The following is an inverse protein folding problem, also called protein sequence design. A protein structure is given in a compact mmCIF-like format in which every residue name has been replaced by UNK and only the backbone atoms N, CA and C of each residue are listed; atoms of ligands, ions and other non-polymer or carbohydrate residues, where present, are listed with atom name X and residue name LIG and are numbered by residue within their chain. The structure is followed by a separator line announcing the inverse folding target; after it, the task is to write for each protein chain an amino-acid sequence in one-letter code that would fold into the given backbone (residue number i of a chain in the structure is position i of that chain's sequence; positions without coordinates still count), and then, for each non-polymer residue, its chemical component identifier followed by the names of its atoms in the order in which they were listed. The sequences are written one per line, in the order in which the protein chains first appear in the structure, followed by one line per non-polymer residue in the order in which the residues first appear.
data_IF_195578218350
#
_entry.id   IF_195578218350
#
_cell.length_a   1.000
_cell.length_b   1.000
_cell.length_c   1.000
_cell.angle_alpha   90.00
_cell.angle_beta   90.00
_cell.angle_gamma   90.00
#
_symmetry.space_group_name_H-M   'P 1'
#
loop_
_entity.id
_entity.type
_entity.pdbx_description
1 polymer ?
#
# COMPACT_ATOMS: atom_id res chain seq x y z
N UNK A 1 -7.83 21.83 32.41
CA UNK A 1 -8.54 21.17 31.53
C UNK A 1 -8.43 21.39 30.22
N UNK A 2 -8.53 20.58 29.62
CA UNK A 2 -8.31 20.34 27.84
C UNK A 2 -9.95 19.87 27.79
N UNK A 3 -10.58 19.66 26.36
CA UNK A 3 -9.68 20.14 24.86
C UNK A 3 -10.80 21.21 24.38
N UNK A 4 -10.05 21.80 23.29
CA UNK A 4 -10.51 22.61 22.01
C UNK A 4 -10.11 21.63 21.12
N UNK A 5 -10.38 20.05 21.24
CA UNK A 5 -9.87 19.19 20.23
C UNK A 5 -10.71 19.34 18.98
N UNK A 6 -12.78 19.74 19.02
CA UNK A 6 -13.65 19.33 18.09
C UNK A 6 -13.56 20.20 17.09
N UNK A 7 -13.25 21.22 17.16
CA UNK A 7 -13.43 22.50 16.10
C UNK A 7 -12.43 22.42 14.94
N UNK A 8 -10.97 21.68 15.38
CA UNK A 8 -10.15 21.63 13.72
C UNK A 8 -10.25 20.44 13.22
N UNK A 9 -11.22 19.42 13.36
CA UNK A 9 -11.41 18.73 12.37
C UNK A 9 -12.59 18.63 11.40
N UNK A 10 -13.51 19.96 12.11
CA UNK A 10 -14.64 20.13 11.32
C UNK A 10 -14.34 20.83 10.13
N UNK A 11 -12.90 21.40 10.45
CA UNK A 11 -12.39 22.49 9.18
C UNK A 11 -11.68 21.59 8.41
N UNK A 12 -10.91 20.74 8.32
CA UNK A 12 -10.21 19.97 7.64
C UNK A 12 -11.22 19.21 6.37
N UNK A 13 -11.96 18.83 7.05
CA UNK A 13 -13.07 18.32 6.22
C UNK A 13 -14.15 18.84 5.46
N UNK A 14 -14.44 20.52 5.50
CA UNK A 14 -15.20 21.08 4.89
C UNK A 14 -14.24 21.50 3.51
N UNK A 15 -12.74 21.59 4.05
CA UNK A 15 -11.90 22.09 2.44
C UNK A 15 -11.73 20.48 1.74
N UNK A 16 -11.97 19.63 2.50
CA UNK A 16 -11.91 18.07 1.53
C UNK A 16 -13.40 18.18 1.04
N UNK A 17 -14.19 18.03 1.53
CA UNK A 17 -15.55 17.99 0.87
C UNK A 17 -15.70 19.45 -0.15
N UNK A 18 -15.30 20.55 -0.35
CA UNK A 18 -15.08 21.09 -1.52
C UNK A 18 -14.51 21.19 -2.40
N UNK A 19 -13.57 20.21 -2.69
CA UNK A 19 -12.77 19.79 -4.02
C UNK A 19 -13.45 18.74 -4.51
N UNK A 20 -14.46 17.97 -4.05
CA UNK A 20 -15.34 17.21 -4.69
C UNK A 20 -16.51 17.30 -4.95
N UNK A 21 -17.63 18.33 -4.99
CA UNK A 21 -18.66 18.62 -5.72
C UNK A 21 -18.49 19.32 -7.02
N UNK A 22 -18.01 19.24 -7.99
CA UNK A 22 -18.65 19.82 -9.35
C UNK A 22 -19.79 20.20 -8.75
N UNK A 23 -19.86 22.23 -8.93
CA UNK A 23 -20.85 22.90 -8.72
C UNK A 23 -20.43 24.16 -7.48
N UNK A 24 -19.05 25.33 -8.10
CA UNK A 24 -18.70 26.31 -7.55
C UNK A 24 -19.20 27.70 -9.27
N UNK A 25 -20.21 28.30 -9.22
CA UNK A 25 -19.91 28.92 -10.13
C UNK A 25 -18.94 30.18 -9.36
N UNK A 26 -17.64 30.51 -10.12
CA UNK A 26 -16.87 31.03 -9.93
C UNK A 26 -17.11 32.44 -10.72
N UNK A 27 -17.99 33.67 -10.27
CA UNK A 27 -18.14 34.58 -11.30
C UNK A 27 -16.60 35.61 -10.89
N UNK A 28 -15.94 35.28 -12.21
CA UNK A 28 -14.58 35.92 -12.31
C UNK A 28 -14.58 36.38 -13.67
N UNK A 29 -14.46 37.54 -14.37
CA UNK A 29 -14.08 38.51 -15.32
C UNK A 29 -12.85 38.02 -15.61
N UNK A 30 -12.30 37.04 -15.75
CA UNK A 30 -11.22 36.75 -15.74
C UNK A 30 -10.85 35.23 -16.80
N UNK A 31 -10.23 35.45 -17.76
CA UNK A 31 -10.46 34.00 -18.84
C UNK A 31 -9.32 33.43 -18.42
N UNK A 32 -9.56 31.26 -18.56
CA UNK A 32 -9.10 30.77 -18.13
C UNK A 32 -7.49 30.22 -17.91
N UNK A 33 -7.16 30.87 -19.74
CA UNK A 33 -6.19 30.87 -19.91
C UNK A 33 -4.30 31.22 -19.81
N UNK A 34 -4.86 32.15 -18.32
CA UNK A 34 -3.39 33.05 -17.47
C UNK A 34 -3.25 32.13 -16.56
N UNK A 35 -3.56 31.38 -16.03
CA UNK A 35 -3.37 30.55 -14.69
C UNK A 35 -2.33 29.85 -15.03
N UNK A 36 -0.91 30.62 -14.83
CA UNK A 36 0.49 29.93 -14.69
C UNK A 36 0.59 28.76 -13.24
N UNK A 37 1.44 27.77 -13.52
CA UNK A 37 1.85 26.99 -12.83
C UNK A 37 2.31 27.60 -11.59
N UNK A 38 1.91 28.08 -10.29
CA UNK A 38 2.69 28.84 -9.19
C UNK A 38 1.45 28.53 -8.34
N UNK A 39 2.59 28.25 -6.82
CA UNK A 39 1.69 27.54 -5.78
C UNK A 39 1.05 28.55 -5.00
N UNK A 40 -0.67 28.65 -4.68
CA UNK A 40 -1.20 29.33 -3.88
C UNK A 40 -1.00 28.55 -2.07
N UNK A 41 -0.94 29.55 -1.89
CA UNK A 41 -1.05 29.33 0.17
C UNK A 41 -2.40 29.61 0.63
N UNK A 42 -3.46 28.65 0.57
CA UNK A 42 -4.94 28.88 1.74
C UNK A 42 -4.32 29.47 2.80
N UNK A 43 -4.93 30.69 3.32
CA UNK A 43 -5.04 31.21 4.66
C UNK A 43 -6.54 31.19 4.96
N UNK A 44 -6.66 30.06 6.55
CA UNK A 44 -8.20 30.09 6.92
C UNK A 44 -8.18 31.19 8.44
N UNK A 45 -8.95 32.26 8.55
CA UNK A 45 -9.04 32.70 9.69
C UNK A 45 -10.63 32.35 10.13
N UNK A 46 -10.76 32.28 11.17
CA UNK A 46 -11.56 32.10 12.30
C UNK A 46 -11.51 32.87 13.29
N UNK A 47 -13.15 33.40 13.35
CA UNK A 47 -13.05 34.99 14.09
C UNK A 47 -14.39 34.44 14.54
N UNK A 48 -15.03 34.88 16.21
CA UNK A 48 -16.21 34.79 16.55
C UNK A 48 -16.25 36.18 17.61
N UNK A 49 -17.96 36.31 16.74
CA UNK A 49 -18.01 37.53 17.07
C UNK A 49 -18.60 37.89 18.35
N UNK A 50 -19.30 38.87 18.91
CA UNK A 50 -20.00 38.76 19.96
C UNK A 50 -21.43 38.34 20.33
N UNK A 51 -22.10 37.99 19.26
CA UNK A 51 -23.10 37.00 19.30
C UNK A 51 -22.45 35.21 19.38
N UNK A 52 -21.57 35.04 19.66
CA UNK A 52 -20.95 33.60 19.42
C UNK A 52 -21.04 32.83 18.32
N UNK A 53 -21.51 33.71 17.41
CA UNK A 53 -21.05 33.24 15.67
C UNK A 53 -19.83 32.96 15.28
N UNK A 54 -19.25 31.53 15.01
CA UNK A 54 -18.11 31.64 14.51
C UNK A 54 -18.04 31.74 12.61
N UNK A 55 -17.43 32.64 12.45
CA UNK A 55 -17.44 33.25 10.67
C UNK A 55 -16.08 32.82 10.55
N UNK A 56 -16.14 31.60 9.24
CA UNK A 56 -14.90 31.31 8.62
C UNK A 56 -14.55 32.19 7.09
N UNK A 57 -13.52 32.76 7.52
CA UNK A 57 -13.11 33.78 6.25
C UNK A 57 -11.99 32.98 5.36
N UNK A 58 -11.80 32.10 4.35
CA UNK A 58 -11.04 31.91 3.73
C UNK A 58 -10.06 33.17 2.78
N UNK A 59 -8.62 33.41 2.73
CA UNK A 59 -7.86 34.12 2.02
C UNK A 59 -7.14 33.29 1.31
N UNK A 60 -6.50 33.78 -0.40
CA UNK A 60 -5.95 32.63 -1.33
C UNK A 60 -5.33 33.97 -1.69
N UNK A 61 -4.05 33.63 -1.18
CA UNK A 61 -3.09 34.69 -1.24
C UNK A 61 -1.59 34.50 -2.67
N UNK A 62 -2.12 34.99 -3.77
CA UNK A 62 -0.75 34.32 -4.75
C UNK A 62 0.83 35.24 -4.30
N UNK A 63 1.87 33.92 -4.58
CA UNK A 63 3.49 34.92 -3.95
C UNK A 63 3.76 35.39 -5.63
N UNK A 64 3.24 36.57 -6.09
CA UNK A 64 4.04 37.64 -6.12
C UNK A 64 3.66 38.39 -6.81
N UNK A 65 4.16 40.34 -5.89
CA UNK A 65 3.45 41.35 -6.28
C UNK A 65 2.21 41.71 -5.61
N UNK A 66 2.36 41.81 -3.57
CA UNK A 66 1.87 42.95 -3.06
C UNK A 66 -0.21 43.37 -3.29
N UNK A 67 -0.21 42.84 -3.86
CA UNK A 67 -2.03 42.80 -3.93
C UNK A 67 -3.02 41.76 -3.72
N UNK A 68 -3.09 41.99 -2.32
CA UNK A 68 -4.63 41.34 -1.91
C UNK A 68 -6.08 41.65 -2.24
N UNK A 69 -6.39 40.78 -3.40
CA UNK A 69 -7.19 40.66 -3.37
C UNK A 69 -8.87 40.01 -2.25
N UNK A 70 -9.36 40.69 -2.00
CA UNK A 70 -10.45 40.13 -0.72
C UNK A 70 -11.81 39.92 -1.53
N UNK A 71 -11.74 38.18 -1.63
CA UNK A 71 -13.32 37.19 -1.83
C UNK A 71 -14.02 37.95 -0.52
N UNK A 72 -15.19 38.21 -1.01
CA UNK A 72 -16.20 38.44 0.61
C UNK A 72 -17.36 37.39 -0.22
N UNK A 73 -17.03 36.30 0.57
CA UNK A 73 -17.79 35.25 0.59
C UNK A 73 -19.26 35.62 1.89
N UNK A 74 -20.59 35.59 1.61
CA UNK A 74 -21.87 35.92 2.31
C UNK A 74 -22.64 34.47 2.41
N UNK A 75 -23.15 34.38 3.91
CA UNK A 75 -23.91 33.10 4.36
C UNK A 75 -24.86 33.31 3.79
N UNK A 76 -25.30 32.22 3.11
CA UNK A 76 -26.73 31.94 2.17
C UNK A 76 -27.98 31.68 3.54
N UNK A 77 -28.77 32.52 3.72
CA UNK A 77 -29.77 32.19 5.21
C UNK A 77 -30.90 31.24 4.79
N UNK A 78 -30.65 30.02 5.60
CA UNK A 78 -31.57 28.67 5.43
C UNK A 78 -32.85 29.49 5.79
N UNK A 79 -34.12 29.13 5.10
CA UNK A 79 -35.20 29.84 5.63
C UNK A 79 -36.24 29.25 6.54
N UNK A 80 -36.56 29.56 7.19
CA UNK A 80 -37.45 29.20 8.74
C UNK A 80 -39.30 29.54 8.11
N UNK A 81 -39.89 28.43 8.49
CA UNK A 81 -41.58 28.93 8.10
C UNK A 81 -42.10 27.60 9.36
N UNK A 82 -42.08 27.95 10.59
CA UNK A 82 -43.64 28.26 11.14
C UNK A 82 -44.45 27.05 11.22
N UNK A 83 -45.07 26.55 12.19
CA UNK A 83 -46.00 27.17 13.32
C UNK A 83 -46.16 26.62 14.54
N UNK A 84 -46.09 26.57 15.47
CA UNK A 84 -45.99 26.41 17.16
C UNK A 84 -47.59 26.45 17.37
N UNK A 85 -48.57 25.47 18.26
CA UNK A 85 -49.43 25.65 19.08
C UNK A 85 -49.41 24.77 20.45
N UNK A 86 -49.75 24.97 21.54
CA UNK A 86 -49.65 24.36 22.95
C UNK A 86 -50.53 23.77 23.17
N UNK A 87 -50.25 22.83 24.40
CA UNK A 87 -51.29 22.21 24.99
C UNK A 87 -50.26 21.21 26.10
N UNK A 88 -50.47 21.41 27.47
CA UNK A 88 -50.24 20.62 28.58
C UNK A 88 -49.21 19.41 28.96
N UNK A 89 -49.05 20.22 30.03
CA UNK A 89 -48.55 19.28 31.08
C UNK A 89 -48.99 17.46 31.43
N UNK A 90 -47.85 16.68 31.30
CA UNK A 90 -48.12 15.82 31.86
C UNK A 90 -46.66 14.75 32.79
N UNK A 91 -46.07 14.85 33.30
CA UNK A 91 -45.08 14.63 33.73
C UNK A 91 -44.55 12.78 33.53
N UNK A 92 -43.41 12.45 33.65
CA UNK A 92 -43.34 11.21 33.56
C UNK A 92 -41.40 10.88 33.23
N UNK A 93 -41.04 10.72 34.41
CA UNK A 93 -40.38 10.23 35.00
C UNK A 93 -38.27 10.08 33.92
N UNK A 94 -37.51 10.31 34.28
CA UNK A 94 -36.54 10.35 34.20
C UNK A 94 -35.55 8.97 34.32
N UNK A 95 -35.29 8.44 33.38
CA UNK A 95 -34.52 7.11 32.58
C UNK A 95 -32.88 7.72 32.28
N UNK A 96 -31.62 8.03 33.91
CA UNK A 96 -30.67 8.07 33.19
C UNK A 96 -30.12 7.09 31.67
N UNK A 97 -30.21 7.26 30.94
CA UNK A 97 -29.62 6.10 30.08
C UNK A 97 -27.72 6.51 30.46
N UNK A 98 -27.86 5.38 31.33
CA UNK A 98 -25.68 5.50 31.69
C UNK A 98 -25.63 4.91 30.05
N UNK A 99 -24.60 4.87 29.79
CA UNK A 99 -23.72 4.80 28.28
C UNK A 99 -24.05 2.91 28.21
N UNK A 100 -24.54 2.65 27.46
CA UNK A 100 -24.18 0.98 26.92
C UNK A 100 -22.68 1.26 26.36
N UNK A 101 -21.63 0.66 26.84
CA UNK A 101 -20.35 0.01 26.45
C UNK A 101 -21.40 -1.10 25.82
N UNK A 102 -21.41 -1.08 24.62
CA UNK A 102 -21.56 -1.84 23.93
C UNK A 102 -20.11 -2.90 23.84
N UNK A 103 -20.20 -3.97 23.92
CA UNK A 103 -18.23 -5.01 24.34
C UNK A 103 -18.45 -5.01 22.84
N UNK A 104 -17.07 -4.77 22.50
CA UNK A 104 -16.53 -5.17 21.43
C UNK A 104 -16.79 -6.45 20.86
N UNK A 105 -17.71 -7.05 20.15
CA UNK A 105 -18.04 -7.88 19.74
C UNK A 105 -16.96 -8.07 18.58
N UNK A 106 -15.78 -9.22 18.93
CA UNK A 106 -14.90 -9.47 17.61
C UNK A 106 -15.29 -10.28 16.60
N UNK A 107 -15.32 -8.92 15.77
CA UNK A 107 -15.69 -9.26 14.07
C UNK A 107 -14.76 -10.14 13.98
N UNK A 108 -14.97 -11.53 13.39
CA UNK A 108 -14.51 -12.26 12.84
C UNK A 108 -13.65 -11.92 11.66
N UNK A 109 -12.08 -11.22 11.68
CA UNK A 109 -11.69 -10.71 10.51
C UNK A 109 -10.94 -12.14 9.86
N UNK A 110 -10.81 -11.90 8.60
CA UNK A 110 -10.75 -12.75 7.68
C UNK A 110 -9.19 -12.60 7.68
N UNK A 111 -8.68 -13.80 7.87
CA UNK A 111 -7.29 -14.34 7.97
C UNK A 111 -6.38 -13.97 6.78
N UNK A 112 -4.95 -13.24 6.23
CA UNK A 112 -4.61 -13.05 4.99
C UNK A 112 -3.26 -13.20 5.21
N UNK A 113 -3.02 -13.69 4.40
CA UNK A 113 -1.27 -14.22 3.82
C UNK A 113 -0.61 -12.85 2.94
N UNK A 114 -0.04 -12.61 3.21
CA UNK A 114 0.88 -12.09 1.86
C UNK A 114 1.86 -12.82 1.13
N UNK A 115 1.93 -12.44 -0.30
CA UNK A 115 2.83 -13.14 -1.33
C UNK A 115 3.52 -12.88 -1.83
N UNK A 116 4.72 -11.99 -1.89
CA UNK A 116 5.69 -11.21 -2.39
C UNK A 116 6.42 -12.01 -3.48
N UNK A 117 6.08 -12.21 -4.27
CA UNK A 117 7.09 -12.79 -5.91
C UNK A 117 8.01 -11.98 -6.51
N UNK A 118 9.44 -12.24 -6.73
CA UNK A 118 10.13 -11.26 -7.35
C UNK A 118 11.53 -11.63 -7.33
N UNK A 119 12.45 -10.73 -7.88
CA UNK A 119 13.71 -11.29 -8.24
C UNK A 119 14.76 -11.60 -6.57
N UNK A 120 14.57 -10.30 -5.64
CA UNK A 120 15.26 -9.91 -4.68
C UNK A 120 16.94 -10.24 -5.04
N UNK A 121 16.79 -9.41 -5.52
CA UNK A 121 18.57 -9.27 -6.28
C UNK A 121 19.52 -8.13 -6.12
N UNK A 122 19.80 -7.86 -5.03
CA UNK A 122 19.38 -8.42 -3.45
C UNK A 122 17.96 -8.28 -2.80
N UNK A 123 17.70 -8.29 -2.14
CA UNK A 123 16.61 -8.02 -1.02
C UNK A 123 16.89 -6.77 -0.15
N UNK A 124 16.31 -5.74 -0.17
CA UNK A 124 16.57 -4.20 0.26
C UNK A 124 15.59 -4.00 1.32
N UNK A 125 16.29 -2.81 1.95
CA UNK A 125 15.21 -2.22 3.31
C UNK A 125 13.58 -2.44 2.50
N UNK A 126 13.22 -1.81 1.67
CA UNK A 126 11.91 -1.35 0.25
C UNK A 126 10.87 -2.53 0.72
N UNK A 127 12.17 -3.92 0.40
CA UNK A 127 10.93 -4.73 0.05
C UNK A 127 10.27 -5.46 1.68
N UNK A 128 11.35 -5.05 2.46
CA UNK A 128 10.40 -5.42 4.28
C UNK A 128 9.73 -4.78 3.96
N UNK A 129 9.98 -3.06 3.92
CA UNK A 129 8.91 -1.78 4.22
C UNK A 129 7.95 -2.21 3.82
N UNK A 130 7.45 -3.13 2.50
CA UNK A 130 6.43 -3.35 1.36
C UNK A 130 5.52 -4.30 2.16
N UNK A 131 6.24 -5.27 3.09
CA UNK A 131 4.82 -5.95 3.70
C UNK A 131 4.35 -5.60 4.95
N UNK A 132 5.29 -4.38 6.02
CA UNK A 132 4.71 -4.04 6.88
C UNK A 132 3.67 -2.87 6.73
N UNK A 133 3.78 -1.85 5.43
CA UNK A 133 2.34 -1.15 4.93
C UNK A 133 1.84 -1.67 3.91
N UNK A 134 1.71 -2.94 4.03
CA UNK A 134 0.36 -4.02 3.28
C UNK A 134 0.08 -4.42 4.63
N UNK A 135 0.35 -5.11 5.66
CA UNK A 135 -0.24 -5.12 7.21
C UNK A 135 -0.53 -3.90 7.64
N UNK A 136 -0.52 -2.82 7.71
CA UNK A 136 -0.88 -1.66 8.16
C UNK A 136 -1.91 -1.98 7.36
N UNK A 137 -1.87 -1.49 6.13
CA UNK A 137 -3.58 -1.31 5.18
C UNK A 137 -4.03 -1.70 5.69
N UNK A 138 -4.38 -3.34 5.60
CA UNK A 138 -5.19 -4.35 5.70
C UNK A 138 -5.71 -4.16 7.26
N UNK A 139 -4.86 -4.29 8.16
CA UNK A 139 -5.18 -4.09 9.60
C UNK A 139 -6.56 -2.89 9.30
N UNK A 140 -6.11 -1.56 9.34
CA UNK A 140 -6.79 -0.34 9.56
C UNK A 140 -8.36 -0.73 8.80
N UNK A 141 -8.25 -1.22 7.60
CA UNK A 141 -9.72 -1.53 7.20
C UNK A 141 -10.60 -2.13 8.32
N UNK A 142 -10.37 -2.56 9.48
CA UNK A 142 -11.08 -3.37 10.36
C UNK A 142 -11.95 -4.70 9.57
N UNK A 143 -10.97 -5.43 8.52
CA UNK A 143 -11.99 -6.78 8.02
C UNK A 143 -11.06 -7.67 7.63
N UNK A 144 -9.55 -7.46 7.31
CA UNK A 144 -8.44 -8.19 7.70
C UNK A 144 -7.49 -8.53 8.85
N UNK A 145 -6.79 -9.64 9.07
CA UNK A 145 -5.94 -9.49 9.95
C UNK A 145 -4.88 -10.40 9.16
N UNK A 146 -3.82 -10.15 8.55
CA UNK A 146 -2.67 -10.29 7.85
C UNK A 146 -1.89 -11.32 9.36
N UNK A 147 -1.92 -12.64 8.84
CA UNK A 147 -0.76 -13.47 9.61
C UNK A 147 0.07 -13.76 9.29
N UNK A 148 0.64 -14.37 8.36
CA UNK A 148 1.77 -14.38 7.95
C UNK A 148 2.04 -13.65 6.44
N UNK A 149 3.70 -13.32 6.25
CA UNK A 149 4.14 -12.56 4.99
C UNK A 149 5.31 -14.21 4.20
N UNK A 150 5.13 -14.19 2.65
CA UNK A 150 5.71 -14.99 2.48
C UNK A 150 6.69 -13.75 1.27
N UNK A 151 7.94 -14.12 1.31
CA UNK A 151 8.86 -14.02 0.23
C UNK A 151 9.13 -14.96 -0.69
N UNK A 152 8.83 -14.91 -1.78
CA UNK A 152 8.99 -16.36 -2.75
C UNK A 152 10.07 -15.48 -3.95
N UNK A 153 11.09 -16.13 -3.72
CA UNK A 153 12.75 -15.48 -4.76
C UNK A 153 12.30 -16.38 -6.11
N UNK A 154 12.55 -15.42 -7.23
CA UNK A 154 12.00 -16.01 -8.32
C UNK A 154 13.12 -17.28 -8.72
N UNK A 155 12.78 -18.37 -9.83
CA UNK A 155 13.92 -19.03 -10.07
C UNK A 155 14.93 -18.65 -11.14
N UNK A 156 15.77 -19.56 -11.70
CA UNK A 156 17.14 -18.75 -12.10
C UNK A 156 16.47 -18.71 -13.62
N UNK A 157 16.07 -19.93 -14.03
CA UNK A 157 15.69 -19.48 -15.54
C UNK A 157 15.01 -18.51 -15.54
N UNK A 158 14.24 -17.21 -15.06
CA UNK A 158 13.31 -16.11 -15.48
C UNK A 158 14.76 -15.42 -15.97
N UNK A 159 15.54 -15.92 -16.22
CA UNK A 159 16.53 -15.34 -17.49
C UNK A 159 16.72 -13.58 -17.31
N UNK A 160 16.50 -12.98 -16.63
CA UNK A 160 16.92 -11.52 -15.97
C UNK A 160 18.82 -11.15 -16.21
N UNK A 161 18.62 -10.42 -16.99
CA UNK A 161 19.92 -10.08 -16.65
C UNK A 161 20.74 -9.37 -15.31
N UNK A 162 21.56 -10.07 -14.98
CA UNK A 162 23.01 -10.23 -14.08
C UNK A 162 21.62 -10.55 -12.50
N UNK A 163 20.79 -11.33 -12.33
CA UNK A 163 20.29 -12.17 -11.83
C UNK A 163 21.43 -13.28 -10.99
N UNK A 164 21.58 -13.17 -10.06
CA UNK A 164 22.81 -13.73 -9.11
C UNK A 164 21.84 -15.23 -8.85
N UNK A 165 22.77 -16.39 -8.44
CA UNK A 165 21.51 -17.88 -8.48
C UNK A 165 20.90 -17.57 -7.38
N UNK A 166 19.95 -18.60 -7.34
CA UNK A 166 18.81 -18.54 -6.80
C UNK A 166 19.26 -18.95 -5.04
N UNK A 167 19.92 -19.41 -4.78
CA UNK A 167 20.24 -19.72 -3.29
C UNK A 167 21.55 -18.93 -2.72
N UNK A 168 21.79 -17.60 -3.29
CA UNK A 168 22.58 -16.64 -2.75
C UNK A 168 21.25 -15.31 -2.54
N UNK A 169 19.77 -15.59 -3.37
CA UNK A 169 19.19 -14.80 -3.41
C UNK A 169 18.42 -14.92 -1.90
N UNK A 170 17.76 -16.79 -2.15
CA UNK A 170 17.08 -17.27 -0.57
C UNK A 170 18.07 -17.19 0.62
N UNK A 171 19.35 -17.26 0.77
CA UNK A 171 20.21 -16.69 1.60
C UNK A 171 20.23 -15.43 1.98
N UNK A 172 20.07 -14.64 1.17
CA UNK A 172 19.96 -12.71 1.59
C UNK A 172 18.39 -12.40 2.41
N UNK A 173 17.72 -13.28 1.70
CA UNK A 173 16.00 -13.13 2.29
C UNK A 173 16.08 -13.60 3.69
N UNK A 174 17.02 -14.87 3.70
CA UNK A 174 16.81 -15.16 5.39
C UNK A 174 17.40 -14.38 6.05
N UNK A 175 18.74 -13.89 5.45
CA UNK A 175 19.33 -13.38 6.80
C UNK A 175 18.47 -11.52 6.55
N UNK A 176 17.90 -11.62 5.48
CA UNK A 176 16.97 -10.36 6.34
C UNK A 176 15.95 -10.18 6.99
N UNK A 177 15.35 -11.61 7.57
CA UNK A 177 14.40 -11.91 7.81
C UNK A 177 14.14 -12.24 9.15
N UNK A 178 15.78 -12.08 9.65
CA UNK A 178 16.29 -13.09 10.85
C UNK A 178 15.18 -11.87 12.39
N UNK A 179 14.94 -11.03 11.73
CA UNK A 179 14.22 -9.65 12.88
C UNK A 179 12.89 -9.81 12.62
N UNK A 180 12.41 -10.64 12.03
CA UNK A 180 11.09 -10.75 11.24
C UNK A 180 10.18 -11.80 12.03
N UNK A 181 8.66 -11.56 13.16
CA UNK A 181 8.27 -12.67 13.60
C UNK A 181 7.03 -12.88 12.81
N UNK A 182 7.17 -12.41 11.77
CA UNK A 182 5.69 -12.66 10.76
C UNK A 182 5.90 -13.13 9.39
N UNK A 183 6.64 -12.61 8.53
CA UNK A 183 7.58 -12.73 7.18
C UNK A 183 8.58 -13.80 7.38
N UNK A 184 8.68 -15.12 6.50
CA UNK A 184 9.43 -15.89 6.22
C UNK A 184 9.58 -15.98 4.72
N UNK A 185 10.89 -16.51 4.04
CA UNK A 185 10.93 -16.90 2.49
C UNK A 185 10.52 -18.23 2.88
N UNK A 186 10.16 -18.69 1.36
CA UNK A 186 9.84 -19.30 1.17
C UNK A 186 10.67 -20.31 -0.51
N UNK A 187 11.72 -20.85 -0.42
CA UNK A 187 12.22 -21.10 -1.84
C UNK A 187 11.76 -22.06 -2.59
N UNK A 188 10.47 -22.58 -2.63
CA UNK A 188 9.44 -23.23 -3.53
C UNK A 188 9.03 -22.92 -4.53
N UNK A 189 9.02 -21.35 -4.87
CA UNK A 189 9.41 -21.01 -6.72
C UNK A 189 10.95 -21.10 -6.82
N UNK A 190 12.01 -21.09 -6.54
CA UNK A 190 13.39 -20.88 -7.05
C UNK A 190 13.85 -22.49 -7.40
N UNK A 191 12.84 -23.43 -6.45
CA UNK A 191 13.71 -25.19 -6.52
C UNK A 191 12.89 -25.86 -7.56
N UNK A 192 12.20 -25.30 -8.18
CA UNK A 192 11.22 -25.92 -9.62
C UNK A 192 12.13 -25.67 -10.56
N UNK A 193 12.18 -26.75 -11.35
CA UNK A 193 13.32 -27.11 -12.64
C UNK A 193 13.01 -26.10 -13.77
N UNK A 194 12.10 -25.19 -13.71
CA UNK A 194 11.90 -24.08 -14.81
C UNK A 194 11.38 -23.15 -14.32
N UNK A 195 11.15 -22.09 -14.61
CA UNK A 195 10.35 -19.98 -14.10
C UNK A 195 8.88 -21.00 -14.16
N UNK A 196 8.30 -20.04 -12.97
CA UNK A 196 7.19 -20.64 -13.22
C UNK A 196 6.25 -19.25 -13.14
N UNK A 197 4.85 -18.97 -13.85
CA UNK A 197 4.16 -17.94 -13.60
C UNK A 197 3.64 -17.44 -12.26
N UNK A 198 3.95 -16.48 -12.01
CA UNK A 198 3.49 -15.58 -10.70
C UNK A 198 1.87 -16.53 -10.34
N UNK A 199 0.82 -16.65 -11.14
CA UNK A 199 -0.59 -17.09 -10.70
C UNK A 199 0.16 -18.91 -10.57
N UNK A 200 0.75 -19.74 -10.50
CA UNK A 200 0.96 -20.50 -10.65
C UNK A 200 1.45 -21.11 -9.29
N UNK A 201 2.50 -19.89 -8.73
CA UNK A 201 3.17 -19.92 -7.54
C UNK A 201 2.03 -19.35 -6.12
N UNK A 202 1.23 -18.45 -6.72
CA UNK A 202 0.28 -18.27 -5.89
C UNK A 202 -1.22 -19.84 -5.68
N UNK A 203 -1.25 -20.22 -6.69
CA UNK A 203 -2.10 -21.59 -6.69
C UNK A 203 -1.57 -22.66 -5.70
N UNK A 204 0.04 -22.52 -5.63
CA UNK A 204 1.03 -23.32 -5.09
C UNK A 204 0.32 -23.49 -3.58
N UNK A 205 1.31 -21.71 -3.26
CA UNK A 205 0.42 -21.71 -1.73
C UNK A 205 -0.47 -21.45 -0.96
N UNK A 206 -1.98 -20.99 -2.00
CA UNK A 206 -2.85 -21.35 -1.77
C UNK A 206 -3.56 -22.73 -1.04
N UNK A 207 -2.79 -23.42 -1.85
CA UNK A 207 -3.28 -24.85 -1.84
C UNK A 207 -2.70 -25.41 -0.15
N UNK A 208 -1.42 -24.82 -0.05
CA UNK A 208 -0.69 -25.16 1.11
C UNK A 208 -1.59 -24.81 2.23
N UNK A 209 -1.77 -23.20 2.11
CA UNK A 209 -3.01 -22.61 3.26
C UNK A 209 -4.00 -23.25 3.79
N UNK A 210 -4.46 -24.00 2.71
CA UNK A 210 -6.01 -24.61 2.97
C UNK A 210 -5.50 -26.13 3.36
N UNK A 211 -4.46 -27.01 3.06
CA UNK A 211 -3.95 -27.73 3.63
C UNK A 211 -3.51 -27.69 5.26
N UNK A 212 -3.24 -26.80 5.72
CA UNK A 212 -2.67 -26.17 7.25
C UNK A 212 -3.98 -26.47 8.00
N UNK A 213 -3.87 -26.93 8.86
CA UNK A 213 -4.92 -26.94 10.23
C UNK A 213 -5.14 -25.55 10.61
N UNK A 214 -6.15 -25.28 11.22
CA UNK A 214 -6.31 -23.95 11.67
C UNK A 214 -5.28 -23.90 12.88
N UNK A 215 -4.88 -23.17 13.73
CA UNK A 215 -3.87 -23.02 14.59
C UNK A 215 -5.05 -23.33 15.66
N UNK A 216 -4.52 -24.65 16.31
CA UNK A 216 -4.67 -24.69 17.83
C UNK A 216 -4.41 -23.54 19.16
N UNK A 217 -5.37 -22.60 18.71
CA UNK A 217 -5.32 -21.83 19.88
C UNK A 217 -5.48 -22.47 21.31
N UNK A 218 -4.61 -21.96 22.09
CA UNK A 218 -5.04 -23.22 23.55
C UNK A 218 -6.23 -23.48 24.36
N UNK A 219 -6.80 -24.51 23.73
CA UNK A 219 -8.25 -24.79 23.84
C UNK A 219 -8.62 -25.36 25.56
N UNK A 220 -8.50 -24.55 26.37
CA UNK A 220 -9.53 -25.01 28.10
C UNK A 220 -9.77 -26.61 27.48
N UNK A 221 -9.69 -27.74 27.75
CA UNK A 221 -10.91 -28.77 27.85
C UNK A 221 -12.17 -28.95 28.40
N UNK A 222 -12.73 -27.70 27.87
CA UNK A 222 -14.00 -27.45 28.34
C UNK A 222 -14.87 -26.03 27.56
N UNK A 223 -14.27 -25.52 26.31
CA UNK A 223 -15.11 -24.69 25.84
C UNK A 223 -15.68 -25.18 24.36
N UNK A 224 -16.98 -25.57 24.07
CA UNK A 224 -17.57 -25.41 22.97
C UNK A 224 -16.92 -24.60 21.59
N UNK A 225 -16.47 -25.22 20.51
CA UNK A 225 -15.82 -24.66 19.03
C UNK A 225 -16.31 -23.51 19.16
N UNK A 226 -15.68 -22.10 19.15
CA UNK A 226 -15.73 -21.03 18.77
C UNK A 226 -16.46 -21.22 17.33
N UNK A 227 -17.26 -20.63 16.81
CA UNK A 227 -17.99 -19.81 15.44
C UNK A 227 -16.64 -20.53 14.21
N UNK A 228 -17.32 -20.69 13.01
CA UNK A 228 -16.58 -21.04 12.06
C UNK A 228 -15.72 -19.64 11.76
N UNK A 229 -13.90 -19.74 11.78
CA UNK A 229 -13.11 -18.83 11.70
C UNK A 229 -13.16 -18.56 10.32
N UNK A 230 -13.51 -17.56 9.16
CA UNK A 230 -13.45 -17.52 8.10
C UNK A 230 -12.16 -17.42 7.46
N UNK A 231 -12.70 -18.33 5.79
CA UNK A 231 -11.19 -19.08 5.51
C UNK A 231 -10.20 -18.31 5.00
N UNK A 232 -8.60 -18.59 5.16
CA UNK A 232 -7.54 -17.82 5.21
C UNK A 232 -7.44 -17.33 3.91
N UNK A 233 -7.32 -16.04 3.17
CA UNK A 233 -7.11 -15.77 1.87
C UNK A 233 -5.59 -15.44 1.51
N UNK A 234 -5.45 -15.55 0.62
CA UNK A 234 -3.58 -15.39 -0.06
C UNK A 234 -3.95 -14.15 -0.70
N UNK A 235 -3.41 -12.85 -0.90
CA UNK A 235 -2.95 -11.98 -2.19
C UNK A 235 -1.81 -11.92 -2.14
N UNK A 236 -1.44 -11.33 -3.33
CA UNK A 236 -0.52 -10.80 -4.08
C UNK A 236 -0.10 -9.38 -3.39
N UNK A 237 1.29 -9.29 -2.82
CA UNK A 237 1.71 -8.04 -2.38
C UNK A 237 2.89 -7.68 -3.42
N UNK A 238 2.70 -6.54 -4.13
CA UNK A 238 3.70 -5.92 -5.37
C UNK A 238 3.51 -3.98 -4.84
N UNK A 239 4.51 -3.76 -5.83
CA UNK A 239 4.58 -1.76 -5.66
C UNK A 239 3.76 -2.06 -6.90
N UNK A 240 3.73 -0.47 -6.74
CA UNK A 240 2.45 0.02 -8.32
C UNK A 240 3.86 -0.25 -9.52
N UNK A 241 4.78 -0.52 -9.50
CA UNK A 241 5.79 -0.49 -10.74
C UNK A 241 5.49 -1.79 -10.99
N UNK A 242 5.51 -2.96 -10.37
CA UNK A 242 4.75 -4.19 -10.83
C UNK A 242 3.24 -4.33 -11.47
N UNK A 243 2.24 -3.83 -11.07
CA UNK A 243 0.70 -3.56 -11.14
C UNK A 243 0.61 -2.66 -12.55
N UNK A 244 1.96 -1.43 -13.06
CA UNK A 244 1.61 -0.97 -14.48
C UNK A 244 2.48 -2.19 -15.29
N UNK A 245 3.44 -3.11 -14.54
CA UNK A 245 3.44 -4.65 -16.23
C UNK A 245 2.65 -5.20 -16.44
N UNK A 246 1.39 -5.37 -15.60
CA UNK A 246 -0.08 -5.88 -16.41
C UNK A 246 -0.16 -5.59 -17.53
N UNK A 247 -0.10 -4.40 -18.35
CA UNK A 247 -0.12 -3.55 -19.01
C UNK A 247 0.54 -4.18 -20.33
N UNK A 248 1.77 -4.44 -20.05
CA UNK A 248 2.76 -4.65 -20.64
C UNK A 248 2.73 -5.71 -21.60
N UNK A 249 2.45 -5.64 -23.20
CA UNK A 249 2.35 -6.56 -24.10
C UNK A 249 3.39 -7.85 -23.82
N UNK A 250 2.81 -9.05 -23.81
CA UNK A 250 3.41 -10.34 -23.86
C UNK A 250 4.20 -10.34 -22.89
N UNK A 251 3.85 -9.92 -21.78
CA UNK A 251 4.50 -9.86 -20.25
C UNK A 251 3.43 -10.94 -19.71
N UNK A 252 2.54 -10.35 -19.61
CA UNK A 252 1.65 -11.14 -18.71
C UNK A 252 -0.13 -11.95 -19.81
N UNK A 253 -0.29 -12.81 -19.19
CA UNK A 253 -1.48 -13.59 -19.87
C UNK A 253 -2.30 -13.16 -19.52
N UNK A 254 -3.67 -12.01 -20.34
CA UNK A 254 -5.00 -11.52 -19.28
C UNK A 254 -5.46 -13.24 -18.60
N UNK A 255 -5.51 -13.96 -19.18
CA UNK A 255 -6.51 -15.41 -17.97
C UNK A 255 -5.51 -15.43 -16.87
N UNK A 256 -4.41 -15.50 -16.95
CA UNK A 256 -3.51 -15.43 -15.52
C UNK A 256 -3.80 -13.77 -15.03
N UNK A 257 -3.75 -12.43 -15.44
CA UNK A 257 -3.89 -11.63 -14.20
C UNK A 257 -5.59 -11.59 -14.29
N UNK A 258 -6.45 -12.28 -15.25
CA UNK A 258 -7.90 -12.23 -14.35
C UNK A 258 -7.87 -13.24 -13.59
N UNK A 259 -6.99 -13.94 -13.62
CA UNK A 259 -7.55 -15.31 -12.18
C UNK A 259 -6.10 -14.60 -10.73
N UNK A 260 -5.91 -14.08 -10.97
CA UNK A 260 -4.83 -13.02 -9.98
C UNK A 260 -5.42 -12.14 -8.87
N UNK A 261 -6.16 -11.30 -9.93
CA UNK A 261 -7.05 -10.15 -9.06
C UNK A 261 -8.45 -10.74 -8.59
N UNK A 262 -8.90 -11.90 -9.83
CA UNK A 262 -10.22 -12.18 -9.27
C UNK A 262 -10.38 -13.18 -8.02
N UNK A 263 -9.23 -13.98 -8.19
CA UNK A 263 -9.03 -15.33 -7.11
C UNK A 263 -8.33 -15.25 -5.59
N UNK A 264 -7.23 -14.55 -6.15
CA UNK A 264 -6.35 -14.40 -4.95
C UNK A 264 -6.62 -12.48 -4.53
N UNK A 265 -6.68 -11.68 -5.44
CA UNK A 265 -6.66 -10.26 -4.97
C UNK A 265 -5.14 -9.81 -5.00
N UNK A 266 -5.18 -8.74 -4.78
CA UNK A 266 -3.42 -8.15 -5.04
C UNK A 266 -3.36 -6.93 -3.72
N UNK A 267 -2.53 -6.44 -3.33
CA UNK A 267 -2.20 -5.26 -2.37
C UNK A 267 -0.97 -4.73 -3.08
N UNK A 268 -1.35 -3.33 -3.23
CA UNK A 268 -0.39 -2.68 -4.45
C UNK A 268 0.06 -1.18 -3.12
N UNK A 269 1.74 -1.37 -2.91
CA UNK A 269 1.78 -0.45 -2.53
C UNK A 269 2.06 0.70 -3.18
N UNK A 270 1.88 2.13 -3.13
CA UNK A 270 2.15 3.09 -3.84
C UNK A 270 3.49 3.90 -3.92
N UNK A 271 4.32 3.35 -5.30
CA UNK A 271 5.51 4.34 -5.32
C UNK A 271 5.51 5.71 -6.29
N UNK A 272 6.55 6.48 -5.75
CA UNK A 272 6.87 7.91 -7.03
C UNK A 272 6.81 7.26 -8.07
N UNK A 273 6.25 8.26 -8.84
CA UNK A 273 6.01 8.46 -9.97
C UNK A 273 4.95 7.56 -10.72
N UNK A 274 4.44 6.43 -10.41
CA UNK A 274 2.98 5.40 -10.23
C UNK A 274 1.98 6.24 -9.91
N UNK A 275 1.00 5.95 -10.90
CA UNK A 275 -0.84 6.05 -10.27
C UNK A 275 -1.15 4.74 -10.46
N UNK A 276 -1.24 3.99 -9.41
CA UNK A 276 -1.86 2.88 -9.51
C UNK A 276 -3.61 2.79 -10.02
N UNK A 277 -4.32 3.78 -9.63
CA UNK A 277 -5.55 4.03 -9.94
C UNK A 277 -5.63 3.91 -11.08
N UNK A 278 -4.97 4.94 -11.90
CA UNK A 278 -4.76 5.01 -13.61
C UNK A 278 -4.77 3.84 -14.08
N UNK A 279 -4.10 2.94 -13.60
CA UNK A 279 -3.42 1.10 -13.99
C UNK A 279 -4.77 0.90 -14.11
N UNK A 280 -5.59 0.86 -12.92
CA UNK A 280 -6.51 0.44 -12.60
C UNK A 280 -7.66 0.39 -13.84
N UNK A 281 -7.93 1.79 -13.83
CA UNK A 281 -9.02 2.44 -14.81
C UNK A 281 -8.64 1.95 -16.07
N UNK A 282 -7.55 1.93 -16.74
CA UNK A 282 -7.39 1.89 -17.94
C UNK A 282 -7.08 0.34 -18.50
N UNK A 283 -7.30 -0.75 -17.67
CA UNK A 283 -7.68 -1.92 -17.79
C UNK A 283 -8.86 -2.63 -17.15
N UNK A 284 -9.49 -3.32 -18.46
CA UNK A 284 -10.58 -4.23 -18.09
C UNK A 284 -10.66 -5.02 -17.13
N UNK A 285 -9.42 -5.75 -17.03
CA UNK A 285 -9.70 -6.65 -15.75
C UNK A 285 -9.80 -6.20 -14.59
N UNK A 286 -8.52 -5.06 -14.61
CA UNK A 286 -8.51 -4.44 -13.39
C UNK A 286 -9.63 -3.40 -12.87
N UNK A 287 -10.50 -3.09 -13.57
CA UNK A 287 -11.37 -2.09 -13.31
C UNK A 287 -12.54 -2.92 -12.48
N UNK A 288 -12.76 -4.26 -13.74
CA UNK A 288 -13.99 -5.49 -13.27
C UNK A 288 -13.31 -5.56 -11.86
N UNK A 289 -11.77 -6.19 -11.53
CA UNK A 289 -11.96 -6.92 -9.77
C UNK A 289 -11.51 -5.74 -9.05
N UNK A 290 -11.45 -4.70 -9.30
CA UNK A 290 -11.03 -3.70 -8.51
C UNK A 290 -11.21 -3.64 -6.88
N UNK A 291 -12.58 -4.35 -6.63
CA UNK A 291 -12.89 -4.54 -5.03
C UNK A 291 -11.57 -5.23 -4.41
N UNK A 292 -11.43 -6.07 -5.26
CA UNK A 292 -10.44 -6.85 -4.69
C UNK A 292 -8.66 -6.56 -4.72
N UNK A 293 -7.93 -5.02 -5.32
CA UNK A 293 -7.31 -4.84 -5.27
C UNK A 293 -7.14 -3.38 -4.38
N UNK A 294 -6.19 -4.14 -3.55
CA UNK A 294 -5.86 -2.72 -1.90
C UNK A 294 -4.92 -1.80 -2.40
N UNK A 295 -5.04 -0.81 -2.32
CA UNK A 295 -4.18 0.21 -2.69
C UNK A 295 -3.61 1.01 -1.46
N UNK A 296 -2.60 0.68 -1.44
CA UNK A 296 -1.82 0.74 0.27
C UNK A 296 -0.84 2.08 0.10
N UNK A 297 -1.00 3.36 0.88
CA UNK A 297 -0.42 4.31 0.81
C UNK A 297 0.63 4.49 1.67
N UNK A 298 1.91 4.83 1.27
CA UNK A 298 3.04 4.38 2.34
C UNK A 298 3.34 6.19 2.73
N UNK A 299 3.48 6.66 3.47
CA UNK A 299 3.51 7.72 3.86
C UNK A 299 5.02 8.47 3.83
N UNK A 300 6.05 7.06 3.82
CA UNK A 300 7.32 7.88 4.17
C UNK A 300 8.00 7.65 2.43
N UNK A 301 8.47 8.21 1.41
CA UNK A 301 9.06 7.81 0.29
C UNK A 301 10.70 6.71 0.76
N UNK A 302 10.21 5.77 0.28
CA UNK A 302 11.59 4.86 0.31
C UNK A 302 11.43 3.80 -0.96
N UNK A 303 12.63 4.72 -1.57
CA UNK A 303 12.60 4.07 -3.39
C UNK A 303 14.16 3.57 -3.46
N UNK A 304 14.27 2.79 -2.52
CA UNK A 304 15.83 1.64 -2.55
C UNK A 304 15.42 0.95 -3.35
N UNK A 305 15.86 1.13 -4.87
CA UNK A 305 15.55 -0.20 -6.30
C UNK A 305 17.03 -1.00 -5.88
N UNK A 306 16.87 -2.36 -6.13
CA UNK A 306 17.96 -3.20 -6.64
C UNK A 306 19.13 -3.17 -7.53
N UNK A 307 18.56 -2.45 -8.37
CA UNK A 307 19.20 -1.84 -9.51
C UNK A 307 20.41 -0.69 -9.34
N UNK A 308 19.74 -0.25 -8.59
CA UNK A 308 20.53 1.14 -7.53
C UNK A 308 21.43 0.25 -6.92
N UNK A 309 21.45 -0.74 -5.99
CA UNK A 309 22.35 -1.14 -5.00
C UNK A 309 23.37 -1.90 -5.60
N UNK A 310 22.96 -2.98 -6.71
CA UNK A 310 24.38 -3.53 -7.60
C UNK A 310 25.15 -2.80 -7.94
N UNK A 311 24.42 -1.28 -8.77
CA UNK A 311 25.32 -0.54 -9.48
C UNK A 311 26.40 0.60 -8.31
N UNK A 312 26.01 0.60 -6.98
CA UNK A 312 26.46 1.04 -6.22
C UNK A 312 27.59 -0.01 -5.83
N UNK A 313 27.62 -1.08 -5.46
CA UNK A 313 28.24 -2.30 -4.98
C UNK A 313 29.39 -2.42 -5.95
N UNK A 314 29.15 -2.30 -7.49
CA UNK A 314 29.82 -2.42 -8.61
C UNK A 314 30.81 -1.49 -8.85
N UNK A 315 30.42 0.00 -7.98
CA UNK A 315 31.39 1.09 -8.02
C UNK A 315 31.82 0.95 -6.53
N UNK A 316 32.03 0.40 -5.37
CA UNK A 316 32.69 0.36 -4.38
C UNK A 316 31.96 1.35 -3.50
N UNK A 317 30.86 1.81 -4.04
CA UNK A 317 29.68 2.89 -3.12
C UNK A 317 29.47 1.98 -1.84
N UNK A 318 28.95 2.70 -0.68
CA UNK A 318 28.78 2.49 0.15
C UNK A 318 27.05 1.87 0.18
N UNK A 319 26.46 0.59 0.16
CA UNK A 319 24.83 0.71 0.42
C UNK A 319 24.41 0.31 2.14
N UNK A 320 24.92 0.32 3.32
CA UNK A 320 25.01 0.59 4.30
C UNK A 320 23.63 1.36 4.61
N UNK A 321 22.61 0.68 5.49
CA UNK A 321 21.04 1.28 5.95
C UNK A 321 20.41 1.01 4.59
N UNK A 322 20.98 0.81 2.84
CA UNK A 322 19.88 0.24 2.66
C UNK A 322 19.42 -0.70 1.89
N UNK A 323 20.27 -1.83 2.83
CA UNK A 323 19.77 -3.12 3.02
C UNK A 323 20.41 -3.38 4.27
N UNK A 324 19.52 -5.20 5.09
CA UNK A 324 20.22 -5.33 6.84
C UNK A 324 21.71 -5.48 6.70
N UNK A 325 21.91 -5.29 7.32
CA UNK A 325 23.53 -5.45 7.60
C UNK A 325 24.44 -7.01 7.58
N UNK A 326 23.67 -8.11 8.07
CA UNK A 326 23.83 -9.47 7.88
C UNK A 326 23.90 -9.34 6.40
N UNK A 327 22.71 -8.59 5.03
CA UNK A 327 22.65 -9.38 3.67
C UNK A 327 24.11 -8.36 3.67
N UNK A 328 24.57 -7.30 4.12
CA UNK A 328 25.55 -6.58 3.20
C UNK A 328 27.00 -7.29 3.49
N UNK A 329 27.08 -7.92 4.51
CA UNK A 329 28.46 -9.08 4.90
C UNK A 329 28.18 -10.48 4.08
N UNK A 330 27.26 -10.77 4.02
CA UNK A 330 26.57 -11.89 2.92
C UNK A 330 27.15 -11.52 1.27
N UNK A 331 26.72 -10.15 0.85
CA UNK A 331 27.08 -9.96 -0.21
C UNK A 331 28.74 -10.07 -0.65
N UNK A 332 29.51 -9.35 0.48
CA UNK A 332 30.34 -9.18 0.79
C UNK A 332 31.69 -10.61 0.67
N UNK A 333 30.92 -11.31 1.52
CA UNK A 333 32.19 -12.38 1.64
C UNK A 333 32.02 -13.42 0.35
N UNK A 334 30.56 -13.39 -0.12
CA UNK A 334 30.51 -14.08 -1.29
C UNK A 334 31.10 -13.61 -2.86
N UNK A 335 31.23 -12.18 -2.38
CA UNK A 335 31.69 -11.18 -3.58
C UNK A 335 30.73 -11.05 -4.79
N UNK A 336 29.50 -10.73 -4.32
CA UNK A 336 28.21 -10.49 -5.62
C UNK A 336 28.80 -9.48 -5.68
N UNK A 337 28.15 -9.12 -7.09
CA UNK A 337 27.74 -7.72 -7.64
C UNK A 337 29.14 -7.12 -7.71
N UNK A 338 30.23 -7.55 -7.91
CA UNK A 338 31.42 -7.18 -8.19
C UNK A 338 31.51 -6.86 -9.72
N UNK A 339 32.45 -5.86 -10.09
CA UNK A 339 32.77 -5.24 -11.90
C UNK A 339 33.31 -6.66 -12.64
N UNK A 340 33.75 -7.38 -12.23
CA UNK A 340 34.16 -8.77 -12.37
C UNK A 340 32.68 -9.99 -12.76
N UNK A 341 31.96 -10.03 -11.98
CA UNK A 341 30.83 -10.66 -11.88
C UNK A 341 29.78 -10.79 -13.04
N UNK A 342 30.17 -9.61 -14.39
CA UNK A 342 28.96 -9.42 -15.53
C UNK A 342 30.11 -9.69 -16.45
N UNK A 343 31.73 -10.06 -16.26
CA UNK A 343 32.76 -11.25 -17.64
C UNK A 343 32.09 -12.36 -17.25
N UNK A 344 32.40 -13.12 -16.14
CA UNK A 344 31.89 -14.37 -16.13
C UNK A 344 31.07 -14.77 -16.82
N UNK A 345 29.85 -14.39 -16.96
CA UNK A 345 28.82 -14.93 -17.66
C UNK A 345 28.79 -14.91 -19.06
N UNK A 346 29.91 -14.44 -20.16
CA UNK A 346 30.09 -14.24 -21.35
C UNK A 346 31.23 -14.80 -21.98
N UNK A 347 32.10 -16.19 -20.92
CA UNK A 347 33.15 -16.72 -20.91
C UNK A 347 33.14 -18.10 -20.88
N UNK A 348 32.17 -18.73 -21.37
CA UNK A 348 32.80 -20.41 -21.77
C UNK A 348 32.11 -20.61 -22.99
N UNK A 349 32.29 -20.31 -24.24
CA UNK A 349 32.15 -21.21 -25.51
C UNK A 349 33.79 -20.84 -26.16
N UNK A 350 34.43 -21.39 -26.15
CA UNK A 350 35.88 -21.86 -26.82
C UNK A 350 36.46 -23.28 -26.33
N UNK A 351 35.67 -23.90 -26.77
CA UNK A 351 36.63 -25.21 -26.69
C UNK A 351 37.02 -25.41 -28.73
N UNK A 352 38.48 -25.84 -28.73
CA UNK A 352 39.12 -26.25 -29.32
C UNK A 352 38.66 -26.84 -30.70
N UNK A 353 39.11 -26.57 -31.54
CA UNK A 353 38.84 -27.65 -32.96
C UNK A 353 40.30 -27.11 -33.51
N UNK A 354 41.18 -28.56 -33.51
CA UNK A 354 42.21 -29.18 -33.77
C UNK A 354 42.48 -28.75 -35.33
N UNK A 355 43.84 -28.63 -35.84
CA UNK A 355 44.15 -29.10 -37.00
C UNK A 355 44.49 -29.89 -37.57
N UNK A 356 43.78 -30.38 -38.78
CA UNK A 356 44.54 -31.05 -39.52
C UNK A 356 43.53 -31.50 -40.94
#
# INVERSE_FOLDING_TARGET
MAPLEGLADMCVNAVMLFATSRDVLIDSHVPPHEWGTHALRTLVHVTRDDNHQCNLTLALEALQENQLCHLKVSPVPVSAGATAEPRDSQESRVATAVGADTPDKMKSRIPVVLLACGSFNPITHMHLRLFEVARDHLHQTGMYQVTQGIISPVNDDYGKKDLVASHHRVAMARLALQTSDWIRVDPWESEQPQWMETVKVLRHHHSQLLRSPPPMEGSDPGQAPSAPTAAPQLKLLCGADVLRTFQTPNLWEDAHIQEIVEKFGLVCVSRVGHDPKGYILDSPILRRYQHNIHLAREPVQNEISATYVRRALSQGQSVKYLLPDPVIAYIRDQGLYTKDSSWQATGTQRSQGKTS
#
